data_IF_890438097276
#
_entry.id   IF_890438097276
#
_cell.length_a   1.000
_cell.length_b   1.000
_cell.length_c   1.000
_cell.angle_alpha   90.00
_cell.angle_beta   90.00
_cell.angle_gamma   90.00
#
_symmetry.space_group_name_H-M   'P 1'
#
loop_
_entity.id
_entity.type
_entity.pdbx_description
1 polymer ?
#
# COMPACT_ATOMS: atom_id res chain seq x y z
N UNK A 1 30.82 -50.92 -26.58
CA UNK A 1 30.76 -49.27 -26.47
C UNK A 1 28.85 -48.98 -25.51
N UNK A 2 29.06 -48.62 -24.00
CA UNK A 2 28.33 -48.48 -23.28
C UNK A 2 28.22 -46.77 -22.79
N UNK A 3 27.20 -46.03 -23.49
CA UNK A 3 27.07 -44.49 -23.03
C UNK A 3 26.07 -44.82 -21.97
N UNK A 4 26.78 -44.46 -20.72
CA UNK A 4 26.09 -44.32 -19.30
C UNK A 4 25.30 -42.52 -19.71
N UNK A 5 23.92 -42.20 -19.87
CA UNK A 5 23.25 -41.32 -19.19
C UNK A 5 23.48 -41.08 -18.08
N UNK A 6 24.01 -39.56 -17.55
CA UNK A 6 23.74 -39.08 -16.69
C UNK A 6 22.34 -38.57 -16.32
N UNK A 7 21.59 -38.22 -14.95
CA UNK A 7 20.45 -38.06 -14.86
C UNK A 7 20.15 -36.67 -14.87
N UNK A 8 18.82 -36.18 -14.66
CA UNK A 8 19.41 -34.46 -15.19
C UNK A 8 19.19 -33.87 -13.88
N UNK A 9 20.17 -33.13 -13.59
CA UNK A 9 19.78 -31.96 -12.66
C UNK A 9 18.54 -31.75 -11.83
N UNK A 10 18.23 -31.34 -10.39
CA UNK A 10 16.89 -31.11 -10.30
C UNK A 10 16.18 -29.50 -10.71
N UNK A 11 15.08 -29.77 -11.56
CA UNK A 11 14.70 -28.39 -12.13
C UNK A 11 14.70 -27.39 -11.21
N UNK A 12 15.67 -25.69 -11.20
CA UNK A 12 15.64 -25.00 -10.51
C UNK A 12 14.13 -23.99 -10.11
N UNK A 13 13.14 -24.19 -11.32
CA UNK A 13 12.01 -23.70 -11.50
C UNK A 13 11.49 -24.32 -10.67
N UNK A 14 11.11 -25.49 -10.11
CA UNK A 14 10.00 -25.97 -9.28
C UNK A 14 10.55 -25.10 -7.81
N UNK A 15 11.72 -25.42 -7.10
CA UNK A 15 11.82 -24.63 -5.87
C UNK A 15 11.62 -22.79 -6.12
N UNK A 16 11.42 -22.25 -7.20
CA UNK A 16 11.11 -20.61 -6.86
C UNK A 16 10.04 -20.87 -7.13
N UNK A 17 8.86 -21.13 -7.58
CA UNK A 17 7.48 -21.92 -7.58
C UNK A 17 6.76 -22.25 -5.88
N UNK A 18 7.44 -23.16 -4.95
CA UNK A 18 7.36 -23.63 -4.47
C UNK A 18 7.56 -22.79 -3.22
N UNK A 19 8.78 -21.98 -3.04
CA UNK A 19 9.36 -21.23 -2.34
C UNK A 19 7.91 -20.07 -2.34
N UNK A 20 7.76 -19.67 -3.26
CA UNK A 20 6.72 -18.40 -3.47
C UNK A 20 5.10 -18.74 -2.92
N UNK A 21 4.78 -20.10 -2.97
CA UNK A 21 3.75 -20.22 -2.37
C UNK A 21 3.81 -21.25 -1.01
N UNK A 22 5.13 -21.25 -0.94
CA UNK A 22 5.33 -21.13 1.09
C UNK A 22 5.02 -19.89 1.30
N UNK A 23 6.12 -18.94 1.31
CA UNK A 23 5.97 -17.71 1.27
C UNK A 23 4.41 -16.78 1.23
N UNK A 24 3.60 -16.78 0.25
CA UNK A 24 1.96 -16.80 -0.17
C UNK A 24 1.72 -17.11 1.20
N UNK A 25 1.84 -18.41 1.88
CA UNK A 25 0.98 -19.25 2.55
C UNK A 25 1.42 -18.44 4.23
N UNK A 26 2.49 -17.79 4.36
CA UNK A 26 3.12 -17.95 5.92
C UNK A 26 2.26 -16.47 6.14
N UNK A 27 2.45 -15.70 4.95
CA UNK A 27 1.67 -14.11 4.81
C UNK A 27 0.55 -14.18 5.42
N UNK A 28 -0.96 -15.10 5.06
CA UNK A 28 -1.73 -15.43 5.46
C UNK A 28 -1.80 -15.89 6.86
N UNK A 29 -1.48 -17.00 6.76
CA UNK A 29 -1.05 -17.40 8.77
C UNK A 29 -0.66 -16.07 9.40
N UNK A 30 0.15 -15.79 9.32
CA UNK A 30 0.78 -14.46 10.52
C UNK A 30 -1.32 -13.42 10.56
N UNK A 31 -1.59 -13.11 8.74
CA UNK A 31 -2.63 -12.52 9.03
C UNK A 31 -4.18 -12.39 9.94
N UNK A 32 -4.05 -14.09 9.94
CA UNK A 32 -4.78 -15.02 10.76
C UNK A 32 -4.25 -14.59 12.14
N UNK A 33 -2.89 -14.96 12.24
CA UNK A 33 -2.27 -15.11 13.89
C UNK A 33 -2.77 -13.48 14.61
N UNK A 34 -2.97 -12.74 13.50
CA UNK A 34 -2.74 -10.84 14.11
C UNK A 34 -4.29 -10.85 14.32
N UNK A 35 -5.12 -11.84 13.77
CA UNK A 35 -6.37 -11.39 14.56
C UNK A 35 -7.00 -12.12 15.77
N UNK A 36 -5.97 -13.18 16.57
CA UNK A 36 -6.16 -14.40 17.87
C UNK A 36 -5.44 -12.98 18.60
N UNK A 37 -3.91 -13.47 18.55
CA UNK A 37 -2.56 -13.21 18.72
C UNK A 37 -1.86 -12.29 18.29
N UNK A 38 -2.21 -11.01 18.45
CA UNK A 38 -0.87 -9.67 17.52
C UNK A 38 0.13 -9.94 17.99
N UNK A 39 0.73 -10.09 19.08
CA UNK A 39 1.80 -9.49 20.05
C UNK A 39 2.46 -11.46 19.49
N UNK A 40 2.10 -12.00 19.55
CA UNK A 40 2.76 -13.24 18.99
C UNK A 40 3.17 -13.02 17.58
N UNK A 41 2.44 -12.72 16.79
CA UNK A 41 2.54 -12.25 15.35
C UNK A 41 3.70 -11.63 15.10
N UNK A 42 3.52 -10.43 15.70
CA UNK A 42 4.93 -9.30 15.44
C UNK A 42 6.45 -10.16 16.23
N UNK A 43 5.74 -10.87 17.12
CA UNK A 43 6.75 -11.47 17.55
C UNK A 43 8.08 -12.19 16.60
N UNK A 44 7.23 -13.42 16.01
CA UNK A 44 7.61 -14.40 14.72
C UNK A 44 8.26 -13.21 13.72
N UNK A 45 6.91 -12.54 13.40
CA UNK A 45 8.01 -11.97 12.39
C UNK A 45 9.01 -10.37 12.84
N UNK A 46 8.95 -10.19 13.95
CA UNK A 46 10.45 -9.68 14.58
C UNK A 46 11.59 -10.46 14.53
N UNK A 47 11.77 -11.69 15.18
CA UNK A 47 12.31 -12.52 15.03
C UNK A 47 12.84 -13.48 13.87
N UNK A 48 12.33 -13.19 12.98
CA UNK A 48 12.57 -13.45 11.35
C UNK A 48 13.26 -12.40 10.87
N UNK A 49 12.71 -11.04 10.82
CA UNK A 49 13.99 -9.99 10.12
C UNK A 49 14.98 -10.21 10.65
N UNK A 50 15.56 -10.31 11.92
CA UNK A 50 16.42 -10.73 12.87
C UNK A 50 17.55 -12.24 12.32
N UNK A 51 16.78 -12.92 12.28
CA UNK A 51 17.67 -13.86 12.26
C UNK A 51 17.57 -14.63 10.69
N UNK A 52 16.66 -14.88 9.96
CA UNK A 52 16.76 -15.33 8.24
C UNK A 52 15.57 -13.94 7.48
N UNK A 53 16.06 -13.11 7.32
CA UNK A 53 15.63 -11.41 6.33
C UNK A 53 15.26 -12.20 5.35
N UNK A 54 15.27 -12.60 4.58
CA UNK A 54 15.62 -13.63 3.53
C UNK A 54 14.63 -14.84 3.29
N UNK A 55 13.96 -15.12 4.30
CA UNK A 55 13.71 -16.58 4.18
C UNK A 55 11.69 -16.12 3.60
N UNK A 56 11.18 -15.04 4.37
CA UNK A 56 10.06 -14.69 3.78
C UNK A 56 9.70 -12.85 3.62
N UNK A 57 8.55 -12.83 3.36
CA UNK A 57 8.58 -10.91 2.94
C UNK A 57 8.16 -10.41 4.24
N UNK A 58 8.93 -10.66 4.92
CA UNK A 58 8.42 -9.97 6.66
C UNK A 58 8.17 -8.52 6.63
N UNK A 59 8.63 -7.35 5.54
CA UNK A 59 7.91 -6.33 5.66
C UNK A 59 6.76 -6.77 4.99
N UNK A 60 6.12 -6.93 3.98
CA UNK A 60 4.54 -7.07 3.48
C UNK A 60 3.87 -8.15 4.78
N UNK A 61 4.45 -8.91 5.87
CA UNK A 61 3.80 -9.40 6.91
C UNK A 61 3.36 -8.09 8.10
N UNK A 62 4.58 -7.96 8.17
CA UNK A 62 3.69 -6.64 9.79
C UNK A 62 3.24 -5.40 8.75
N UNK A 63 3.45 -5.42 7.31
CA UNK A 63 2.39 -4.31 7.02
C UNK A 63 1.21 -4.94 6.76
N UNK A 64 0.71 -6.23 6.75
CA UNK A 64 -0.63 -6.84 6.45
C UNK A 64 -0.73 -6.74 8.05
N UNK A 65 -0.35 -7.36 8.94
CA UNK A 65 -0.29 -7.07 10.25
C UNK A 65 -1.24 -5.53 10.89
N UNK A 66 -0.71 -4.76 10.38
CA UNK A 66 -0.93 -3.58 10.55
C UNK A 66 -2.09 -3.18 9.87
N UNK A 67 -2.43 -3.68 8.54
CA UNK A 67 -3.83 -3.52 7.61
C UNK A 67 -5.50 -4.46 8.67
N UNK A 68 -4.91 -5.03 9.65
CA UNK A 68 -5.53 -5.99 10.43
C UNK A 68 -6.14 -4.94 11.92
N UNK A 69 -5.25 -4.20 12.36
CA UNK A 69 -5.57 -3.49 13.32
C UNK A 69 -5.94 -2.30 12.91
N UNK A 70 -5.68 -1.28 11.02
CA UNK A 70 -6.31 -0.39 11.33
C UNK A 70 -8.04 -0.75 10.60
N UNK A 71 -8.29 -2.02 10.29
CA UNK A 71 -9.38 -2.61 10.25
C UNK A 71 -10.28 -2.13 11.71
N UNK A 72 -9.55 -2.59 12.79
CA UNK A 72 -9.89 -3.21 14.31
C UNK A 72 -10.22 -1.80 14.43
N UNK A 73 -9.35 -0.40 14.00
CA UNK A 73 -9.52 0.73 14.65
C UNK A 73 -10.81 1.64 13.82
N UNK A 74 -11.58 1.08 13.08
CA UNK A 74 -12.65 2.09 12.47
C UNK A 74 -14.31 1.87 13.60
N UNK A 75 -13.84 1.00 14.67
CA UNK A 75 -14.97 1.44 16.17
C UNK A 75 -14.31 2.16 16.78
N UNK A 76 -13.21 2.36 16.90
CA UNK A 76 -12.50 3.64 17.62
C UNK A 76 -12.50 5.26 17.41
N UNK A 77 -12.55 5.51 18.78
CA UNK A 77 -12.46 6.93 18.96
C UNK A 77 -11.81 7.94 19.22
N UNK A 78 -11.57 9.03 19.01
CA UNK A 78 -11.07 10.15 19.95
C UNK A 78 -9.34 9.58 20.48
N UNK A 79 -9.06 9.99 21.61
CA UNK A 79 -7.37 9.76 22.10
C UNK A 79 -7.58 7.87 22.05
N UNK A 80 -8.22 7.20 22.51
CA UNK A 80 -8.30 5.40 22.25
C UNK A 80 -7.78 5.49 20.82
N UNK A 81 -8.30 6.05 20.08
CA UNK A 81 -7.59 5.59 18.34
C UNK A 81 -6.51 6.12 18.46
N UNK A 82 -6.15 7.54 18.55
CA UNK A 82 -4.39 8.02 18.34
C UNK A 82 -3.87 6.99 18.77
N UNK A 83 -4.20 6.49 20.89
CA UNK A 83 -3.20 5.72 21.39
C UNK A 83 -2.76 4.28 20.64
N UNK A 84 -3.91 4.07 19.90
CA UNK A 84 -3.68 2.89 19.58
C UNK A 84 -2.52 3.00 17.58
N UNK A 85 -2.42 3.80 17.12
CA UNK A 85 -1.84 4.46 16.08
C UNK A 85 -0.71 4.64 16.33
N UNK A 86 -0.30 5.12 17.55
CA UNK A 86 1.06 5.42 18.32
C UNK A 86 1.60 4.25 18.61
N UNK A 87 0.85 3.55 18.99
CA UNK A 87 1.64 1.98 19.26
C UNK A 87 1.84 1.53 18.24
N UNK A 88 1.14 1.66 17.17
CA UNK A 88 1.27 1.15 15.88
C UNK A 88 2.72 0.84 15.02
N UNK A 89 2.37 2.92 14.88
CA UNK A 89 3.49 3.59 14.53
C UNK A 89 4.79 3.09 15.05
N UNK A 90 4.81 2.62 16.44
CA UNK A 90 6.30 2.23 17.28
C UNK A 90 6.55 0.46 16.67
N UNK A 91 5.54 -0.01 16.46
CA UNK A 91 6.31 -1.51 15.53
C UNK A 91 6.65 -1.28 14.16
N UNK A 92 5.90 -0.42 13.74
CA UNK A 92 6.43 -0.17 12.16
C UNK A 92 7.80 0.39 11.89
N UNK A 93 7.74 1.32 12.94
CA UNK A 93 9.24 2.19 12.88
C UNK A 93 10.27 0.98 13.32
N UNK A 94 10.12 -0.05 14.36
CA UNK A 94 11.06 -1.26 14.69
C UNK A 94 11.15 -2.18 13.52
N UNK A 95 10.45 -2.05 12.38
CA UNK A 95 10.08 -3.07 11.57
C UNK A 95 10.97 -2.29 10.44
N UNK A 96 10.82 -1.03 10.05
CA UNK A 96 11.61 -0.31 9.32
C UNK A 96 13.20 -0.87 9.69
N UNK A 97 13.22 -0.13 10.58
CA UNK A 97 14.99 -0.13 11.05
C UNK A 97 15.33 -1.67 10.47
N UNK A 98 14.66 -2.65 11.36
CA UNK A 98 15.41 -3.94 11.25
C UNK A 98 15.59 -4.05 9.58
N UNK A 99 14.43 -4.05 8.91
CA UNK A 99 14.57 -4.22 7.09
C UNK A 99 15.79 -3.56 6.88
N UNK A 100 15.77 -1.95 7.06
CA UNK A 100 17.08 -1.18 6.46
C UNK A 100 18.23 -1.75 6.97
N UNK A 101 18.87 -2.33 7.82
CA UNK A 101 19.72 -2.89 8.38
C UNK A 101 19.65 -4.13 7.69
N UNK A 102 18.99 -5.04 7.45
CA UNK A 102 18.97 -5.96 6.67
C UNK A 102 19.51 -5.59 4.96
N UNK A 103 18.83 -4.52 4.43
CA UNK A 103 18.87 -4.43 3.38
C UNK A 103 20.78 -3.68 3.20
N UNK A 104 20.90 -2.78 3.88
CA UNK A 104 22.54 -2.78 3.99
C UNK A 104 23.51 -3.92 3.84
N UNK A 105 22.85 -5.20 4.71
CA UNK A 105 23.42 -6.11 4.30
C UNK A 105 23.33 -7.57 3.28
N UNK A 106 21.93 -6.76 2.59
CA UNK A 106 21.54 -7.35 1.32
C UNK A 106 21.61 -6.30 0.48
N UNK A 107 22.40 -5.58 -0.25
CA UNK A 107 22.12 -4.22 -1.18
C UNK A 107 20.94 -4.73 -2.48
N UNK A 108 20.72 -4.17 -2.89
CA UNK A 108 19.80 -4.75 -4.02
C UNK A 108 18.75 -6.08 -3.95
N UNK A 109 18.66 -6.33 -3.02
CA UNK A 109 17.17 -7.24 -2.48
C UNK A 109 16.29 -6.91 -2.79
N UNK A 110 15.25 -7.27 -3.94
CA UNK A 110 13.91 -6.60 -4.44
C UNK A 110 12.81 -7.05 -3.10
N UNK A 111 12.97 -8.41 -2.36
CA UNK A 111 12.19 -8.15 -1.34
C UNK A 111 12.28 -7.54 -0.03
N UNK A 112 13.19 -7.25 -0.19
CA UNK A 112 13.57 -6.15 1.27
C UNK A 112 13.47 -4.65 0.45
N UNK A 113 13.34 -4.27 -0.31
CA UNK A 113 13.11 -3.07 -0.77
C UNK A 113 11.54 -2.87 -0.92
N UNK A 114 11.38 -3.98 -1.32
CA UNK A 114 9.51 -4.00 -1.37
C UNK A 114 9.04 -4.05 0.32
N UNK A 115 9.55 -4.68 0.90
CA UNK A 115 9.00 -4.83 2.40
C UNK A 115 9.05 -3.46 2.77
N UNK A 116 10.16 -2.65 2.62
CA UNK A 116 10.59 -1.51 3.26
C UNK A 116 9.44 -0.10 2.66
N UNK A 117 9.47 -0.37 1.73
CA UNK A 117 7.98 0.28 1.03
C UNK A 117 6.78 -0.44 1.36
N UNK A 118 6.37 -0.85 1.68
CA UNK A 118 4.84 -1.33 2.26
C UNK A 118 5.26 -0.68 3.79
N UNK A 119 6.30 -1.15 4.64
CA UNK A 119 6.17 -0.49 5.93
C UNK A 119 6.36 0.56 5.90
N UNK A 120 6.85 1.36 5.02
CA UNK A 120 6.89 2.89 5.01
C UNK A 120 5.60 3.67 4.84
N UNK A 121 4.72 3.05 4.17
CA UNK A 121 3.37 3.14 3.34
C UNK A 121 2.58 2.95 4.66
N UNK A 122 2.71 1.60 5.66
CA UNK A 122 1.71 1.74 6.54
C UNK A 122 2.33 2.46 7.70
N UNK A 123 3.40 2.79 8.04
CA UNK A 123 4.29 3.87 8.61
C UNK A 123 3.85 5.59 8.93
N UNK A 124 3.53 5.89 7.87
CA UNK A 124 3.04 6.86 7.29
C UNK A 124 1.50 7.02 7.51
N UNK A 125 0.68 6.34 7.00
CA UNK A 125 -0.48 5.96 7.69
C UNK A 125 -1.15 5.91 9.45
N UNK A 126 0.13 4.95 10.01
CA UNK A 126 -0.29 5.12 11.22
C UNK A 126 0.37 6.51 12.19
N UNK A 127 1.19 7.57 11.07
CA UNK A 127 1.96 8.41 12.20
C UNK A 127 0.61 9.29 11.61
N UNK A 128 0.27 9.64 10.45
CA UNK A 128 -0.86 10.45 10.55
C UNK A 128 -2.45 9.91 11.55
N UNK A 129 -1.92 8.83 11.79
CA UNK A 129 -3.32 8.41 12.75
C UNK A 129 -3.13 8.65 14.18
N UNK A 130 -2.01 8.87 14.46
CA UNK A 130 -1.64 9.29 15.73
C UNK A 130 -1.26 10.82 15.92
N UNK A 131 -1.45 11.70 14.74
CA UNK A 131 -1.88 12.62 15.03
C UNK A 131 -0.16 13.40 14.37
N UNK A 132 0.82 12.01 14.37
CA UNK A 132 1.74 12.91 13.55
C UNK A 132 2.20 13.40 12.15
N UNK A 133 1.79 14.01 12.10
CA UNK A 133 1.48 15.04 10.37
C UNK A 133 3.04 15.20 9.94
N UNK A 134 3.60 15.92 10.60
CA UNK A 134 5.23 16.12 10.51
C UNK A 134 5.67 14.85 9.60
N UNK A 135 5.79 13.33 10.96
CA UNK A 135 6.45 12.03 10.49
C UNK A 135 6.07 11.47 9.23
N UNK A 136 4.48 11.83 9.30
CA UNK A 136 4.01 11.10 7.66
C UNK A 136 4.20 11.52 6.49
N UNK A 137 4.47 12.92 6.37
CA UNK A 137 4.64 13.92 5.43
C UNK A 137 6.57 13.52 4.77
N UNK A 138 7.32 12.97 5.73
CA UNK A 138 8.59 13.26 6.22
C UNK A 138 8.95 11.90 4.94
N UNK A 139 7.80 10.70 5.31
CA UNK A 139 8.10 9.61 5.04
C UNK A 139 7.53 9.56 3.47
N UNK A 140 6.85 10.20 3.23
CA UNK A 140 6.10 10.53 2.35
C UNK A 140 6.78 11.53 1.33
N UNK A 141 7.49 12.69 1.62
CA UNK A 141 8.43 13.09 0.48
C UNK A 141 9.57 12.00 0.11
N UNK A 142 10.11 11.08 1.33
CA UNK A 142 11.53 10.17 1.45
C UNK A 142 11.07 9.20 0.03
N UNK A 143 9.50 8.46 0.32
CA UNK A 143 9.20 7.64 -0.66
C UNK A 143 9.16 8.17 -2.46
N UNK A 144 8.49 9.24 -2.36
CA UNK A 144 8.61 10.00 -3.81
C UNK A 144 10.22 10.94 -4.34
N UNK A 145 11.02 10.70 -3.58
CA UNK A 145 12.23 10.82 -3.89
C UNK A 145 12.81 9.83 -3.96
N UNK A 146 12.70 8.65 -3.69
CA UNK A 146 13.43 7.42 -3.92
C UNK A 146 12.57 6.73 -4.98
N UNK A 147 11.75 7.11 -5.40
CA UNK A 147 10.72 6.42 -6.63
C UNK A 147 11.30 6.81 -7.88
N UNK A 148 12.42 6.58 -8.05
CA UNK A 148 13.26 6.91 -9.68
C UNK A 148 12.54 5.87 -10.91
N UNK A 149 12.74 4.70 -10.80
CA UNK A 149 12.71 3.87 -11.16
C UNK A 149 10.90 3.71 -12.00
N UNK A 150 10.95 4.40 -13.42
CA UNK A 150 9.65 4.64 -13.88
C UNK A 150 9.12 3.52 -14.50
N UNK A 151 9.97 2.10 -14.49
CA UNK A 151 9.49 1.23 -15.04
C UNK A 151 9.24 -0.01 -14.05
N UNK A 152 9.39 0.25 -12.74
CA UNK A 152 9.00 -0.44 -11.49
C UNK A 152 7.53 -0.99 -11.35
N UNK A 153 7.02 -1.96 -10.99
CA UNK A 153 5.62 -2.37 -10.89
C UNK A 153 4.92 -1.74 -10.41
N UNK A 154 5.79 -1.14 -9.04
CA UNK A 154 5.09 -0.31 -7.95
C UNK A 154 5.03 0.94 -7.57
N UNK A 155 6.05 1.64 -9.52
CA UNK A 155 6.18 3.29 -9.67
C UNK A 155 4.70 3.72 -9.03
N UNK A 156 3.79 3.53 -9.67
CA UNK A 156 2.45 4.49 -9.63
C UNK A 156 1.46 4.10 -8.17
N UNK A 157 2.01 3.07 -7.70
CA UNK A 157 1.60 3.02 -6.10
C UNK A 157 1.89 4.10 -5.16
N UNK A 158 3.28 3.68 -5.37
CA UNK A 158 3.94 5.20 -4.56
C UNK A 158 3.74 6.66 -4.87
N UNK A 159 3.47 7.14 -6.04
CA UNK A 159 3.32 8.16 -6.64
C UNK A 159 1.84 8.70 -5.49
N UNK A 160 1.03 7.21 -5.62
CA UNK A 160 -0.38 7.62 -5.60
C UNK A 160 -0.77 7.85 -3.78
N UNK A 161 -0.38 6.54 -2.96
CA UNK A 161 -0.09 6.31 -1.88
C UNK A 161 0.48 7.42 -0.92
N UNK A 162 1.48 8.52 -1.82
CA UNK A 162 2.34 9.03 -0.72
C UNK A 162 2.06 10.30 -1.18
N UNK A 163 1.34 10.51 -2.22
CA UNK A 163 0.95 11.58 -2.93
C UNK A 163 -0.59 12.06 -2.01
N UNK A 164 -1.28 11.02 -1.49
CA UNK A 164 -2.65 10.82 -1.02
C UNK A 164 -2.04 11.09 0.73
N UNK A 165 -1.35 10.61 1.21
CA UNK A 165 -0.49 11.15 2.76
C UNK A 165 -0.28 12.21 2.96
N UNK A 166 0.15 13.30 1.84
CA UNK A 166 0.64 14.58 2.04
C UNK A 166 -0.54 15.17 1.75
N UNK A 167 -1.69 15.37 1.03
CA UNK A 167 -2.98 15.83 1.07
C UNK A 167 -3.42 15.50 2.26
N UNK A 168 -3.69 14.17 3.10
CA UNK A 168 -4.69 13.98 4.16
C UNK A 168 -3.43 14.71 5.19
N UNK A 169 -2.15 14.83 5.04
CA UNK A 169 -1.69 15.95 6.23
C UNK A 169 -2.10 17.56 6.10
N UNK A 170 -1.85 17.75 4.85
CA UNK A 170 -2.73 19.24 4.28
C UNK A 170 -3.66 19.33 5.13
N UNK A 171 -4.71 18.46 4.77
CA UNK A 171 -6.45 18.46 5.29
C UNK A 171 -6.53 18.59 6.86
N UNK A 172 -5.53 17.78 7.55
CA UNK A 172 -5.46 18.57 8.49
C UNK A 172 -4.81 19.67 9.34
N UNK A 173 -4.18 19.85 8.54
CA UNK A 173 -3.56 21.48 9.44
C UNK A 173 -4.67 22.63 8.71
N UNK A 174 -5.63 22.38 7.87
CA UNK A 174 -6.51 23.31 7.51
C UNK A 174 -6.06 23.42 5.90
N UNK A 175 -5.24 23.32 5.25
CA UNK A 175 -4.80 24.05 4.26
C UNK A 175 -5.54 22.97 2.94
N UNK A 176 -6.85 22.63 2.51
CA UNK A 176 -7.63 22.67 1.55
C UNK A 176 -6.87 22.60 0.44
N UNK A 177 -6.27 23.64 0.29
CA UNK A 177 -5.64 24.07 -1.75
C UNK A 177 -3.95 23.02 -1.58
N UNK A 178 -3.88 22.88 -0.62
CA UNK A 178 -2.27 21.68 -0.62
C UNK A 178 -2.48 20.53 -0.81
N UNK A 179 -4.27 20.08 -0.08
CA UNK A 179 -4.95 18.83 -0.05
C UNK A 179 -5.23 18.89 -1.39
N UNK A 180 -5.64 19.38 -2.00
CA UNK A 180 -6.23 19.24 -3.89
C UNK A 180 -4.90 18.97 -4.72
N UNK A 181 -4.33 19.69 -4.47
CA UNK A 181 -2.76 20.10 -5.10
C UNK A 181 -1.79 18.12 -4.90
N UNK A 182 -2.56 17.79 -4.05
CA UNK A 182 -1.93 16.88 -3.84
C UNK A 182 -2.98 15.71 -4.54
N UNK A 183 -4.04 15.88 -3.96
CA UNK A 183 -5.05 14.64 -4.81
C UNK A 183 -4.78 14.50 -6.10
N UNK A 184 -4.70 15.85 -7.08
CA UNK A 184 -4.54 15.57 -8.23
C UNK A 184 -2.95 15.11 -8.77
N UNK A 185 -2.02 15.57 -7.79
CA UNK A 185 -0.50 14.56 -7.99
C UNK A 185 -0.97 13.01 -7.86
N UNK A 186 -1.47 12.59 -7.11
CA UNK A 186 -2.31 11.26 -6.41
C UNK A 186 -2.76 10.59 -7.91
N UNK A 187 -3.70 11.46 -8.28
CA UNK A 187 -4.56 10.87 -9.47
C UNK A 187 -3.68 11.04 -10.92
N UNK A 188 -2.64 11.40 -10.93
CA UNK A 188 -1.87 12.00 -11.94
C UNK A 188 -0.70 10.90 -12.37
N UNK A 189 -1.07 9.93 -11.63
CA UNK A 189 0.11 8.75 -11.61
C UNK A 189 -0.38 7.87 -12.71
N UNK A 190 0.73 7.36 -13.22
CA UNK A 190 0.21 6.24 -14.84
C UNK A 190 -0.08 4.76 -14.28
N UNK A 191 -0.53 4.47 -13.22
CA UNK A 191 -1.03 3.67 -12.24
C UNK A 191 -0.06 2.28 -12.13
N UNK A 192 -0.98 1.15 -12.09
CA UNK A 192 0.13 0.01 -11.49
C UNK A 192 -0.84 -1.08 -11.94
N UNK A 193 -0.33 -2.41 -12.01
CA UNK A 193 -1.23 -3.51 -11.62
C UNK A 193 -2.05 -3.82 -11.11
N UNK A 194 -1.84 -3.26 -9.52
CA UNK A 194 -2.57 -3.12 -8.37
C UNK A 194 -3.65 -1.65 -8.70
N UNK A 195 -3.49 -0.94 -8.82
CA UNK A 195 -4.34 -0.01 -9.09
C UNK A 195 -5.26 0.15 -10.42
N UNK A 196 -4.87 -0.36 -11.41
CA UNK A 196 -6.08 -0.52 -12.52
C UNK A 196 -6.60 -1.71 -12.19
N UNK A 197 -6.13 -2.87 -11.66
CA UNK A 197 -7.23 -3.78 -10.94
C UNK A 197 -8.42 -3.41 -9.67
N UNK A 198 -8.00 -3.07 -9.11
CA UNK A 198 -8.77 -3.07 -7.48
C UNK A 198 -9.15 -1.31 -6.94
N UNK A 199 -8.37 -0.37 -7.65
CA UNK A 199 -8.27 0.95 -7.71
C UNK A 199 -7.40 1.58 -6.66
N UNK A 200 -7.62 3.14 -6.66
CA UNK A 200 -6.37 3.85 -5.78
C UNK A 200 -7.51 3.93 -4.18
N UNK A 201 -6.32 3.68 -3.57
CA UNK A 201 -7.57 4.08 -2.03
C UNK A 201 -8.29 5.36 -1.91
N UNK A 202 -9.38 5.38 -1.99
CA UNK A 202 -10.57 6.86 -1.95
C UNK A 202 -10.15 7.78 -0.72
N UNK A 203 -9.39 7.28 0.57
CA UNK A 203 -9.64 7.77 1.82
C UNK A 203 -9.20 10.04 1.62
N UNK A 204 -8.22 10.10 1.13
CA UNK A 204 -8.39 11.68 0.52
C UNK A 204 -9.66 12.31 0.02
N UNK A 205 -9.87 11.54 -1.14
CA UNK A 205 -10.95 11.93 -2.03
C UNK A 205 -12.30 11.95 -0.72
N UNK A 206 -12.81 11.08 -0.43
CA UNK A 206 -13.33 11.15 0.95
C UNK A 206 -13.37 12.50 2.01
N UNK A 207 -12.30 12.29 2.59
CA UNK A 207 -12.15 13.49 3.16
C UNK A 207 -12.23 15.07 2.76
N UNK A 208 -11.64 14.92 1.11
CA UNK A 208 -12.02 16.02 0.69
C UNK A 208 -13.30 16.62 0.14
N UNK A 209 -14.32 15.29 0.29
CA UNK A 209 -15.65 15.89 0.31
C UNK A 209 -16.19 16.41 1.46
N UNK A 210 -15.97 15.45 2.31
CA UNK A 210 -16.23 16.17 4.29
C UNK A 210 -15.68 17.48 4.05
N UNK A 211 -14.32 17.64 3.82
CA UNK A 211 -13.86 19.60 3.74
C UNK A 211 -14.98 20.16 3.08
N UNK A 212 -15.65 19.94 1.95
CA UNK A 212 -16.61 20.37 0.81
C UNK A 212 -15.73 20.87 -0.34
N UNK A 213 -15.03 19.92 -0.82
CA UNK A 213 -13.53 20.09 -1.98
C UNK A 213 -14.06 19.09 -3.12
N UNK A 214 -15.45 19.40 -3.59
CA UNK A 214 -15.99 18.17 -4.48
C UNK A 214 -15.67 18.97 -5.62
N UNK A 215 -15.30 19.97 -6.12
CA UNK A 215 -14.33 19.88 -7.43
C UNK A 215 -12.83 19.86 -7.67
N UNK A 216 -12.26 19.31 -6.63
CA UNK A 216 -11.17 18.72 -6.43
C UNK A 216 -11.10 16.88 -7.00
N UNK A 217 -12.07 16.68 -5.61
CA UNK A 217 -12.61 15.31 -5.99
C UNK A 217 -12.74 14.80 -7.34
N UNK A 218 -13.89 15.81 -8.50
CA UNK A 218 -14.41 15.55 -9.71
C UNK A 218 -13.40 15.46 -10.83
N UNK A 219 -12.51 16.40 -10.36
CA UNK A 219 -11.27 16.42 -11.12
C UNK A 219 -10.19 15.50 -10.49
N UNK A 220 -10.25 14.46 -10.06
CA UNK A 220 -9.60 13.23 -9.45
C UNK A 220 -10.11 12.42 -10.04
N UNK A 221 -11.49 12.32 -10.03
CA UNK A 221 -11.93 10.68 -10.43
C UNK A 221 -11.56 11.09 -12.29
N UNK A 222 -11.51 12.18 -12.88
CA UNK A 222 -11.26 12.06 -14.52
C UNK A 222 -9.51 11.82 -14.57
N UNK A 223 -8.85 11.94 -13.63
CA UNK A 223 -7.50 11.62 -13.17
C UNK A 223 -7.33 9.88 -13.12
N UNK A 224 -8.39 9.60 -12.56
CA UNK A 224 -7.95 7.64 -11.87
C UNK A 224 -8.68 7.30 -13.25
N UNK A 225 -9.69 7.69 -14.11
CA UNK A 225 -10.55 6.69 -15.20
C UNK A 225 -9.29 6.39 -16.48
N UNK A 226 -8.28 7.39 -16.53
CA UNK A 226 -7.19 7.30 -17.59
C UNK A 226 -6.46 5.61 -16.92
N UNK A 227 -5.99 5.55 -15.66
CA UNK A 227 -5.68 4.01 -15.55
C UNK A 227 -6.43 3.02 -15.16
N UNK A 228 -7.55 3.49 -14.37
CA UNK A 228 -8.62 2.46 -13.78
C UNK A 228 -9.62 1.51 -14.98
N UNK A 229 -9.79 2.54 -16.19
CA UNK A 229 -10.67 2.40 -17.05
C UNK A 229 -9.88 1.60 -18.41
N UNK A 230 -8.24 1.65 -18.06
CA UNK A 230 -7.39 1.62 -19.61
C UNK A 230 -7.75 0.38 -20.01
N UNK A 231 -8.14 -0.16 -21.39
CA UNK A 231 -7.88 -0.98 -22.33
C UNK A 231 -6.70 -1.00 -22.77
N UNK A 232 -5.53 -0.32 -22.50
CA UNK A 232 -3.97 -0.36 -23.47
C UNK A 232 -3.77 -1.67 -23.49
N UNK A 233 -4.02 -2.94 -22.37
CA UNK A 233 -3.95 -4.49 -22.77
C UNK A 233 -5.06 -5.05 -22.63
N UNK A 234 -5.96 -5.30 -23.81
CA UNK A 234 -7.04 -5.84 -23.82
C UNK A 234 -6.78 -7.60 -23.30
N UNK A 235 -6.08 -8.17 -22.78
CA UNK A 235 -5.64 -9.46 -22.52
C UNK A 235 -5.59 -9.51 -20.72
N UNK A 236 -5.17 -7.98 -20.60
CA UNK A 236 -5.06 -7.92 -18.92
C UNK A 236 -6.44 -8.16 -18.00
N UNK A 237 -5.94 -8.68 -16.52
CA UNK A 237 -7.68 -8.77 -16.06
C UNK A 237 -8.13 -7.44 -15.73
N UNK A 238 -7.61 -5.73 -15.57
CA UNK A 238 -7.69 -4.83 -16.02
C UNK A 238 -8.48 -4.29 -16.74
N UNK A 239 -8.75 -4.78 -17.98
CA UNK A 239 -9.24 -4.28 -19.41
C UNK A 239 -10.43 -5.01 -19.13
N UNK A 240 -10.60 -6.70 -18.36
CA UNK A 240 -11.86 -6.94 -18.31
C UNK A 240 -12.94 -6.45 -17.17
N UNK A 241 -12.33 -5.25 -16.53
CA UNK A 241 -13.18 -4.89 -15.23
C UNK A 241 -13.29 -3.11 -15.93
N UNK A 242 -13.13 -2.95 -17.17
CA UNK A 242 -13.39 -1.36 -17.43
C UNK A 242 -14.35 -1.20 -17.70
N UNK A 243 -15.17 -1.70 -17.88
CA UNK A 243 -16.70 -1.25 -18.36
C UNK A 243 -17.03 -0.94 -16.63
N UNK A 244 -17.61 -2.30 -15.57
CA UNK A 244 -17.75 -2.23 -14.19
C UNK A 244 -17.14 -0.36 -13.71
N UNK A 245 -15.82 -0.41 -13.71
CA UNK A 245 -14.98 0.50 -13.38
C UNK A 245 -15.57 1.98 -13.95
N UNK A 246 -15.66 1.86 -15.18
CA UNK A 246 -16.51 3.13 -15.60
C UNK A 246 -17.83 3.43 -14.97
N UNK A 247 -19.14 2.40 -14.59
CA UNK A 247 -19.62 2.59 -14.53
C UNK A 247 -20.11 3.68 -12.62
N UNK A 248 -18.41 2.87 -12.06
CA UNK A 248 -18.42 3.01 -10.68
C UNK A 248 -18.31 4.69 -10.62
N UNK A 249 -17.38 4.98 -11.52
CA UNK A 249 -16.81 6.09 -11.75
C UNK A 249 -17.67 7.42 -12.30
N UNK A 250 -18.96 6.62 -12.98
CA UNK A 250 -19.91 7.59 -13.43
C UNK A 250 -21.06 8.03 -12.15
N UNK A 251 -21.18 6.53 -11.58
CA UNK A 251 -22.16 6.90 -9.89
C UNK A 251 -21.91 7.90 -9.35
N UNK A 252 -20.11 7.65 -8.86
CA UNK A 252 -19.59 8.47 -8.12
C UNK A 252 -19.22 10.05 -8.60
N UNK A 253 -19.26 10.24 -9.74
CA UNK A 253 -19.50 11.87 -10.25
C UNK A 253 -21.00 12.37 -10.04
N UNK A 254 -21.78 11.24 -10.05
CA UNK A 254 -23.29 12.09 -9.89
C UNK A 254 -23.58 12.13 -8.72
N UNK A 255 -23.31 11.45 -7.45
CA UNK A 255 -23.33 11.40 -6.40
C UNK A 255 -22.69 12.93 -5.33
N UNK A 256 -21.06 12.60 -5.80
CA UNK A 256 -20.64 14.29 -5.69
C UNK A 256 -21.15 15.14 -6.58
N UNK A 257 -21.60 14.91 -7.74
CA UNK A 257 -22.61 16.74 -8.26
C UNK A 257 -23.89 16.97 -7.33
N UNK A 258 -24.44 15.74 -6.52
CA UNK A 258 -25.53 16.19 -5.92
C UNK A 258 -25.18 16.29 -4.23
N UNK A 259 -23.89 16.41 -4.21
CA UNK A 259 -23.47 16.60 -2.46
C UNK A 259 -23.48 15.35 -1.85
N UNK A 260 -23.92 14.55 -2.03
CA UNK A 260 -23.97 13.21 -1.54
C UNK A 260 -22.46 12.54 -1.42
N UNK A 261 -21.88 11.80 -0.34
CA UNK A 261 -20.94 11.04 -0.35
C UNK A 261 -20.82 9.73 -0.45
N UNK A 262 -19.93 9.21 -1.80
CA UNK A 262 -19.83 7.84 -2.01
C UNK A 262 -19.46 6.71 -1.33
N UNK A 263 -19.48 5.82 -1.57
CA UNK A 263 -19.06 4.83 -1.10
C UNK A 263 -17.49 4.03 -1.31
N UNK A 264 -17.13 4.27 -2.01
CA UNK A 264 -16.10 4.28 -2.98
C UNK A 264 -15.38 2.73 -2.73
N UNK A 265 -16.52 1.78 -3.00
CA UNK A 265 -16.27 0.42 -2.71
C UNK A 265 -16.35 -0.07 -4.24
N UNK A 266 -14.93 -0.26 -4.38
CA UNK A 266 -14.62 -0.89 -6.26
C UNK A 266 -15.32 -2.29 -6.45
#
# INVERSE_FOLDING_TARGET
MSSGQQPPAPNAFKKGEARQEASGNHMFEMARLAQTDRDAALKIVFDGIQGDPLKNPWGMEVAMIYKTDERRAQTLKGEERTKHFAQWRDYLLRAQTLLQNALQKHPGNASLTYGISSVNEALAAASLGAGDGAKAKEIALQQLAANTNTTDWNYGNVIHNANSTLGRAALREGDKKAAAEFLKKAGSTPGSPQLNSFGPDWILAREMIEAGETQAVLDYLDLVEKFWVSRKNPKSPAAKLADSHQQKLDQWRAEVREGKLPDFRP
#
